data_IF_596659782943
#
_entry.id   IF_596659782943
#
_cell.length_a   1.000
_cell.length_b   1.000
_cell.length_c   1.000
_cell.angle_alpha   90.00
_cell.angle_beta   90.00
_cell.angle_gamma   90.00
#
_symmetry.space_group_name_H-M   'P 1'
#
loop_
_entity.id
_entity.type
_entity.pdbx_description
1 polymer ?
#
# COMPACT_ATOMS: atom_id res chain seq x y z
N UNK A 1 -12.70 11.44 -8.24
CA UNK A 1 -12.32 10.14 -7.21
C UNK A 1 -11.12 9.84 -7.11
N UNK A 2 -10.55 10.31 -5.84
CA UNK A 2 -9.22 9.76 -5.65
C UNK A 2 -7.82 10.72 -6.26
N UNK A 3 -8.35 11.87 -6.38
CA UNK A 3 -7.64 12.93 -7.67
C UNK A 3 -6.16 13.11 -7.32
N UNK A 4 -6.15 13.13 -5.59
CA UNK A 4 -5.04 13.62 -4.93
C UNK A 4 -4.28 12.37 -4.20
N UNK A 5 -5.27 11.37 -4.25
CA UNK A 5 -4.41 10.08 -3.52
C UNK A 5 -3.01 9.70 -4.31
N UNK A 6 -1.95 9.75 -3.58
CA UNK A 6 -0.79 9.12 -4.05
C UNK A 6 -0.18 8.32 -2.77
N UNK A 7 0.78 7.54 -3.60
CA UNK A 7 1.73 6.73 -2.63
C UNK A 7 2.72 6.22 -3.48
N UNK A 8 3.57 5.97 -2.61
CA UNK A 8 4.99 5.43 -3.29
C UNK A 8 5.37 4.18 -2.67
N UNK A 9 5.70 3.16 -3.14
CA UNK A 9 6.58 1.90 -2.70
C UNK A 9 7.81 2.15 -2.40
N UNK A 10 8.81 1.88 -2.38
CA UNK A 10 9.92 1.53 -1.87
C UNK A 10 10.69 0.67 -1.49
N UNK A 11 11.81 -0.37 -2.06
CA UNK A 11 12.49 -1.55 -1.29
C UNK A 11 13.97 -1.26 -1.13
N UNK A 12 13.92 -1.28 0.05
CA UNK A 12 14.86 -1.58 1.24
C UNK A 12 15.91 -2.89 0.96
N UNK A 13 17.09 -2.57 0.39
CA UNK A 13 17.72 -4.25 0.68
C UNK A 13 19.01 -4.00 1.55
N UNK A 14 18.52 -5.21 2.23
CA UNK A 14 20.30 -5.03 3.58
C UNK A 14 21.29 -6.12 3.72
N UNK A 15 21.84 -6.21 4.08
CA UNK A 15 23.20 -7.35 5.11
C UNK A 15 23.23 -7.57 6.19
N UNK A 16 22.74 -8.51 6.77
CA UNK A 16 23.29 -9.15 7.94
C UNK A 16 24.27 -8.93 8.28
N UNK A 17 24.57 -8.03 9.22
CA UNK A 17 26.01 -8.28 9.86
C UNK A 17 26.62 -8.93 11.05
N UNK A 18 25.54 -9.50 11.78
CA UNK A 18 25.48 -9.95 12.97
C UNK A 18 24.59 -11.23 12.74
N UNK A 19 23.93 -12.25 13.19
CA UNK A 19 23.24 -13.36 13.47
C UNK A 19 21.96 -12.68 13.52
N UNK A 20 21.28 -12.63 13.05
CA UNK A 20 19.63 -12.04 13.12
C UNK A 20 18.88 -13.07 13.19
N UNK A 21 18.13 -13.24 14.20
CA UNK A 21 16.61 -13.94 14.69
C UNK A 21 15.14 -13.20 14.53
N UNK A 22 14.43 -13.35 13.72
CA UNK A 22 13.17 -12.89 13.60
C UNK A 22 12.24 -13.66 14.23
N UNK A 23 10.90 -13.10 14.43
CA UNK A 23 10.20 -14.12 15.16
C UNK A 23 9.41 -14.81 13.84
N UNK A 24 8.86 -15.73 13.99
CA UNK A 24 7.39 -16.37 12.76
C UNK A 24 7.25 -15.33 12.51
N UNK A 25 6.82 -14.01 12.40
CA UNK A 25 6.37 -12.94 11.09
C UNK A 25 7.36 -11.52 11.95
N UNK A 26 7.90 -11.58 10.67
CA UNK A 26 8.70 -10.43 10.75
C UNK A 26 8.46 -8.79 10.87
N UNK A 27 7.63 -8.64 10.52
CA UNK A 27 6.64 -7.49 10.86
C UNK A 27 5.98 -6.81 12.31
N UNK A 28 6.70 -7.30 13.03
CA UNK A 28 6.56 -7.52 14.63
C UNK A 28 8.01 -6.44 14.65
N UNK A 29 8.61 -7.24 14.63
CA UNK A 29 10.30 -6.74 14.50
C UNK A 29 10.35 -5.29 14.14
N UNK A 30 10.24 -5.21 12.81
CA UNK A 30 10.45 -4.25 11.87
C UNK A 30 9.75 -2.97 12.46
N UNK A 31 8.14 -3.04 12.43
CA UNK A 31 7.35 -1.78 13.07
C UNK A 31 7.77 -1.39 14.62
N UNK A 32 8.13 -2.34 15.55
CA UNK A 32 8.60 -2.06 16.59
C UNK A 32 9.79 -1.71 16.83
N UNK A 33 10.82 -1.96 16.17
CA UNK A 33 11.82 -1.59 16.12
C UNK A 33 12.16 -0.29 15.06
N UNK A 34 11.21 0.22 14.22
CA UNK A 34 11.15 1.58 13.70
C UNK A 34 10.69 2.69 14.46
N UNK A 35 9.76 2.22 15.13
CA UNK A 35 8.92 3.19 15.45
C UNK A 35 9.69 3.87 16.89
N UNK A 36 10.40 3.20 17.45
CA UNK A 36 11.23 3.29 18.53
C UNK A 36 12.90 4.25 17.75
N UNK A 37 13.44 3.80 16.83
CA UNK A 37 14.32 4.53 16.07
C UNK A 37 13.70 6.01 15.55
N UNK A 38 12.68 5.94 15.05
CA UNK A 38 12.43 7.07 14.22
C UNK A 38 12.03 8.49 15.72
N UNK A 39 11.26 7.79 16.62
CA UNK A 39 11.09 8.33 17.78
C UNK A 39 12.61 9.32 18.16
N UNK A 40 13.56 8.13 18.54
CA UNK A 40 15.18 8.85 18.79
C UNK A 40 15.73 9.69 17.78
N UNK A 41 15.58 9.48 16.36
CA UNK A 41 15.77 10.15 15.44
C UNK A 41 15.58 11.81 14.90
N UNK A 42 13.66 11.67 15.10
CA UNK A 42 12.80 13.08 15.06
C UNK A 42 13.20 13.89 16.28
N UNK A 43 13.01 13.19 17.23
CA UNK A 43 12.55 14.00 18.51
C UNK A 43 13.69 14.68 19.01
N UNK A 44 13.07 15.83 19.14
CA UNK A 44 13.84 17.12 19.82
C UNK A 44 13.83 17.25 21.51
N UNK A 45 12.72 16.57 21.90
CA UNK A 45 12.40 16.67 23.62
C UNK A 45 12.45 15.52 24.00
N UNK A 46 14.02 15.12 24.19
CA UNK A 46 13.86 13.87 24.81
C UNK A 46 13.09 13.23 26.14
N UNK A 47 12.65 12.32 26.56
CA UNK A 47 12.10 12.13 28.11
C UNK A 47 10.60 12.62 28.27
N UNK A 48 10.22 13.18 27.25
CA UNK A 48 8.60 13.61 27.44
C UNK A 48 7.72 12.54 27.05
N UNK A 49 6.32 12.54 27.14
CA UNK A 49 5.68 11.89 27.39
C UNK A 49 4.86 12.70 25.35
N UNK A 50 4.24 11.74 24.68
CA UNK A 50 4.02 13.26 23.50
C UNK A 50 2.51 13.41 23.38
N UNK A 51 1.73 13.21 24.05
CA UNK A 51 0.60 14.10 24.70
C UNK A 51 0.68 15.35 25.34
N UNK A 52 1.83 15.59 25.67
CA UNK A 52 2.01 16.43 26.52
C UNK A 52 2.59 17.38 26.20
N UNK A 53 3.43 17.24 24.85
CA UNK A 53 4.71 17.81 23.77
C UNK A 53 4.52 19.37 23.02
N UNK A 54 4.77 20.18 23.36
CA UNK A 54 4.56 21.67 22.68
C UNK A 54 4.82 21.37 21.36
N UNK A 55 5.58 20.46 21.17
CA UNK A 55 5.25 20.47 19.13
C UNK A 55 4.34 19.27 18.80
N UNK A 56 3.58 18.57 19.67
CA UNK A 56 2.66 17.40 19.17
C UNK A 56 2.08 18.23 17.87
N UNK A 57 1.88 19.17 17.55
CA UNK A 57 0.37 19.45 16.54
C UNK A 57 1.48 19.53 14.86
N UNK A 58 2.58 19.73 15.01
CA UNK A 58 3.59 20.13 14.02
C UNK A 58 4.82 18.69 13.85
N UNK A 59 4.77 18.25 15.40
CA UNK A 59 6.04 16.95 15.04
C UNK A 59 5.88 15.66 13.98
N UNK A 60 7.06 15.44 13.25
CA UNK A 60 7.50 14.51 12.36
C UNK A 60 6.37 13.31 12.93
N UNK A 61 7.04 13.09 14.00
CA UNK A 61 6.77 11.45 14.97
C UNK A 61 5.43 11.74 14.97
N UNK A 62 4.72 12.80 15.75
CA UNK A 62 3.40 12.81 15.87
C UNK A 62 2.49 12.16 14.61
N UNK A 63 2.95 13.15 13.47
CA UNK A 63 2.26 13.11 12.36
C UNK A 63 2.50 11.68 12.16
N UNK A 64 3.36 11.19 11.76
CA UNK A 64 3.43 9.67 11.68
C UNK A 64 3.46 8.91 12.30
N UNK A 65 3.14 8.64 13.29
CA UNK A 65 3.00 7.56 14.55
C UNK A 65 1.95 7.72 15.69
N UNK A 66 1.79 8.94 15.70
CA UNK A 66 0.82 8.93 16.66
C UNK A 66 -1.09 9.52 16.10
N UNK A 67 -0.76 9.94 15.09
CA UNK A 67 -2.00 10.31 13.95
C UNK A 67 -2.35 10.86 14.85
N UNK A 68 -2.87 12.40 15.33
CA UNK A 68 -3.85 13.09 16.20
C UNK A 68 -4.88 13.28 15.10
N UNK A 69 -6.27 13.00 15.99
CA UNK A 69 -7.37 13.76 14.27
C UNK A 69 -7.49 15.06 15.27
N UNK A 70 -7.42 15.67 14.09
CA UNK A 70 -7.68 17.57 13.99
C UNK A 70 -8.90 17.44 14.89
N UNK A 71 -8.88 19.20 15.60
CA UNK A 71 -9.82 19.09 16.99
C UNK A 71 -11.65 19.17 16.27
N UNK A 72 -11.61 19.81 15.08
CA UNK A 72 -12.66 20.26 13.94
C UNK A 72 -13.21 19.10 13.13
N UNK A 73 -12.96 17.34 13.34
CA UNK A 73 -13.11 17.20 12.09
C UNK A 73 -14.57 16.49 12.55
N UNK A 74 -15.55 16.44 12.01
CA UNK A 74 -16.88 15.46 12.25
C UNK A 74 -16.72 14.44 11.77
N UNK A 75 -16.05 14.41 10.93
CA UNK A 75 -15.89 12.64 10.24
C UNK A 75 -15.37 11.47 11.03
N UNK A 76 -14.64 12.30 12.55
CA UNK A 76 -14.04 11.21 13.49
C UNK A 76 -15.12 10.83 14.27
N UNK A 77 -16.40 10.93 14.31
CA UNK A 77 -17.91 10.67 14.77
C UNK A 77 -17.94 9.60 14.55
N UNK A 78 -17.36 8.62 13.17
CA UNK A 78 -17.31 7.80 12.82
C UNK A 78 -16.04 6.84 12.44
N UNK A 79 -14.91 7.83 12.96
CA UNK A 79 -13.68 7.06 13.24
C UNK A 79 -12.56 7.24 14.28
N UNK A 80 -12.50 6.56 15.75
CA UNK A 80 -12.00 7.31 16.67
C UNK A 80 -9.87 6.88 16.65
N UNK A 81 -9.33 6.90 15.23
CA UNK A 81 -8.40 6.62 15.29
C UNK A 81 -8.08 6.80 13.60
N UNK A 82 -7.17 7.64 13.49
CA UNK A 82 -6.50 8.08 12.29
C UNK A 82 -5.38 6.66 11.76
N UNK A 83 -6.03 6.11 10.68
CA UNK A 83 -4.81 5.42 9.68
C UNK A 83 -3.50 5.88 9.78
N UNK A 84 -2.16 5.22 10.43
CA UNK A 84 -0.79 5.54 9.83
C UNK A 84 -0.62 5.93 8.33
N UNK A 85 -0.11 6.78 7.60
CA UNK A 85 0.18 7.27 6.72
C UNK A 85 1.67 5.94 5.48
N UNK A 86 1.59 4.90 6.27
CA UNK A 86 2.55 3.83 5.58
C UNK A 86 2.21 2.58 6.00
N UNK A 87 2.65 1.77 5.05
CA UNK A 87 3.07 -0.01 5.67
C UNK A 87 4.48 -0.26 5.59
N UNK A 88 4.97 -1.39 6.20
CA UNK A 88 6.07 -2.15 6.28
C UNK A 88 5.44 -3.03 5.56
N UNK A 89 6.39 -3.69 4.54
CA UNK A 89 6.39 -5.27 4.42
C UNK A 89 7.35 -6.00 4.73
N UNK A 90 7.18 -6.86 5.68
CA UNK A 90 8.69 -7.47 6.24
C UNK A 90 9.02 -8.43 5.28
N UNK A 91 9.91 -9.02 4.82
CA UNK A 91 10.71 -9.94 4.50
C UNK A 91 9.62 -11.48 4.67
N UNK A 92 9.32 -11.15 3.10
CA UNK A 92 7.61 -12.29 2.54
C UNK A 92 8.43 -14.09 3.30
N UNK A 93 9.41 -14.36 3.35
CA UNK A 93 10.04 -15.53 3.76
C UNK A 93 10.12 -16.04 4.68
N UNK A 94 9.68 -17.50 4.93
CA UNK A 94 9.87 -18.33 6.12
C UNK A 94 11.11 -18.22 6.86
N UNK A 95 11.65 -18.14 6.26
CA UNK A 95 13.45 -18.02 6.87
C UNK A 95 13.33 -17.01 8.20
N UNK A 96 13.84 -17.08 9.78
CA UNK A 96 13.70 -16.97 10.43
C UNK A 96 15.03 -16.12 10.59
N UNK A 97 16.16 -17.03 10.50
CA UNK A 97 17.55 -16.73 10.66
C UNK A 97 18.20 -16.36 9.79
N UNK A 98 19.33 -14.97 9.46
CA UNK A 98 19.69 -14.22 8.48
C UNK A 98 21.46 -14.37 9.22
N UNK A 99 22.17 -15.19 8.82
CA UNK A 99 23.77 -15.57 8.95
C UNK A 99 24.54 -13.92 8.49
N UNK A 100 25.53 -13.16 9.33
CA UNK A 100 26.58 -12.43 8.77
C UNK A 100 26.78 -12.54 7.41
N UNK A 101 26.59 -11.33 6.63
CA UNK A 101 26.83 -11.06 4.91
C UNK A 101 25.39 -11.48 3.76
N UNK A 102 24.50 -12.42 5.01
CA UNK A 102 23.57 -12.31 4.44
C UNK A 102 22.51 -11.53 3.69
N UNK A 103 22.07 -11.30 2.50
CA UNK A 103 20.87 -10.37 2.39
C UNK A 103 19.55 -10.04 2.34
N UNK A 104 18.82 -9.59 2.51
CA UNK A 104 17.53 -9.71 2.41
C UNK A 104 16.64 -8.36 2.37
N UNK A 105 15.44 -8.77 1.93
CA UNK A 105 14.71 -7.06 1.07
C UNK A 105 13.26 -7.12 1.71
N UNK A 106 12.90 -5.97 2.42
CA UNK A 106 11.40 -5.21 2.51
C UNK A 106 11.04 -4.45 2.45
N UNK A 107 9.76 -3.95 1.74
CA UNK A 107 8.94 -2.66 1.84
C UNK A 107 8.64 -1.70 2.90
N UNK A 108 8.67 -0.33 2.21
CA UNK A 108 8.27 0.76 2.67
C UNK A 108 6.99 1.14 1.90
N UNK A 109 5.75 1.34 2.17
CA UNK A 109 5.29 2.24 1.70
C UNK A 109 4.72 3.33 1.94
N UNK A 110 4.24 4.29 1.43
CA UNK A 110 4.49 6.04 1.57
C UNK A 110 3.22 6.51 1.68
N UNK A 111 2.16 6.95 1.83
CA UNK A 111 0.75 7.62 1.25
C UNK A 111 0.59 8.88 1.76
N UNK A 112 0.30 9.59 0.60
CA UNK A 112 0.00 10.93 0.68
C UNK A 112 1.26 11.93 1.28
N UNK A 113 1.14 12.69 1.91
CA UNK A 113 2.02 14.00 2.72
C UNK A 113 3.37 13.38 3.54
N UNK A 114 3.06 11.60 3.57
CA UNK A 114 4.04 10.63 4.54
C UNK A 114 5.29 10.98 3.56
N UNK A 115 5.25 10.53 1.95
CA UNK A 115 5.91 10.67 1.14
C UNK A 115 7.34 11.47 1.07
N UNK A 116 7.01 12.79 1.18
CA UNK A 116 7.58 13.59 1.84
C UNK A 116 9.16 13.46 2.61
N UNK A 117 7.93 13.10 3.62
CA UNK A 117 9.64 12.47 4.84
C UNK A 117 10.11 11.16 4.66
N UNK A 118 10.07 10.80 3.14
CA UNK A 118 11.26 9.49 2.97
C UNK A 118 12.93 9.50 3.46
N UNK A 119 13.41 10.50 3.97
CA UNK A 119 14.70 11.01 4.08
C UNK A 119 14.94 10.62 5.34
N UNK A 120 13.59 11.09 6.32
CA UNK A 120 13.80 10.00 7.68
C UNK A 120 13.71 9.07 7.92
N UNK A 121 12.84 8.71 7.18
CA UNK A 121 12.63 6.58 7.04
C UNK A 121 14.01 6.12 6.55
N UNK A 122 14.76 6.70 5.78
CA UNK A 122 15.76 5.93 5.01
C UNK A 122 17.01 5.81 5.95
N UNK A 123 17.42 7.07 6.71
CA UNK A 123 18.53 7.50 7.95
C UNK A 123 17.44 6.99 9.14
N UNK A 124 16.31 6.61 9.56
CA UNK A 124 15.86 5.65 10.44
C UNK A 124 16.09 4.29 10.50
N UNK A 125 16.08 3.74 9.00
CA UNK A 125 16.05 2.04 8.82
C UNK A 125 17.70 1.93 9.22
N UNK A 126 18.70 2.87 8.23
CA UNK A 126 19.95 2.80 8.38
C UNK A 126 20.14 3.12 9.73
N UNK A 127 19.82 3.59 11.09
CA UNK A 127 20.21 3.72 12.29
C UNK A 127 19.63 2.53 13.42
N UNK A 128 18.46 2.18 12.72
CA UNK A 128 17.91 0.81 13.64
C UNK A 128 18.73 -0.38 12.82
N UNK A 129 19.07 -0.28 11.78
CA UNK A 129 20.30 -1.43 11.58
C UNK A 129 21.28 -1.50 12.46
N UNK A 130 22.42 -0.49 12.66
CA UNK A 130 23.15 0.07 14.02
C UNK A 130 22.27 -0.76 14.76
N UNK A 131 21.28 -0.21 15.33
CA UNK A 131 21.07 -0.29 16.75
C UNK A 131 20.72 -2.20 17.13
N UNK A 132 20.46 -2.57 16.09
CA UNK A 132 20.08 -3.98 15.72
C UNK A 132 18.51 -3.92 15.56
N UNK A 133 17.79 -5.48 15.04
CA UNK A 133 16.87 -6.17 15.02
C UNK A 133 16.50 -7.08 15.27
N UNK A 134 15.10 -7.49 15.74
CA UNK A 134 14.92 -9.28 15.95
C UNK A 134 15.80 -9.61 17.14
N UNK A 135 15.11 -10.44 17.46
CA UNK A 135 15.64 -11.37 18.81
C UNK A 135 17.35 -11.24 19.17
N UNK A 136 17.80 -10.81 19.97
CA UNK A 136 19.20 -10.27 19.92
C UNK A 136 19.70 -9.31 19.57
N UNK A 137 19.05 -8.21 19.15
CA UNK A 137 19.29 -7.07 18.50
C UNK A 137 20.48 -7.20 17.78
N UNK A 138 20.27 -8.41 16.44
CA UNK A 138 21.71 -8.29 15.13
C UNK A 138 21.19 -7.37 14.76
N UNK A 139 22.51 -6.79 14.14
CA UNK A 139 22.80 -5.56 13.22
C UNK A 139 22.81 -6.00 11.92
N UNK A 140 22.38 -5.17 11.03
CA UNK A 140 22.79 -4.99 9.61
C UNK A 140 22.99 -3.58 9.11
N UNK A 141 23.66 -3.46 7.88
CA UNK A 141 23.96 -2.49 6.91
C UNK A 141 23.04 -2.05 5.58
N UNK A 142 22.10 -1.18 5.74
CA UNK A 142 21.26 -0.72 4.60
C UNK A 142 22.39 -0.42 3.09
N UNK A 143 22.42 -1.12 2.55
CA UNK A 143 22.78 -1.36 0.66
C UNK A 143 22.36 -0.28 0.15
N UNK A 144 20.86 -0.23 -0.18
CA UNK A 144 20.53 0.60 -1.07
C UNK A 144 19.24 0.62 -0.50
N UNK A 145 18.26 1.45 -1.53
CA UNK A 145 16.77 1.74 -1.46
C UNK A 145 16.66 2.01 -2.81
N UNK A 146 15.70 1.64 -3.55
CA UNK A 146 14.95 1.54 -4.66
C UNK A 146 13.37 2.24 -4.77
N UNK A 147 12.85 3.02 -5.33
CA UNK A 147 11.56 3.37 -5.68
C UNK A 147 11.08 2.44 -6.64
N UNK A 148 10.11 2.03 -6.38
CA UNK A 148 9.06 0.84 -7.29
C UNK A 148 8.01 1.56 -8.04
N UNK A 149 8.08 1.33 -9.19
CA UNK A 149 6.68 1.53 -9.81
C UNK A 149 5.43 0.95 -10.30
N UNK A 150 4.84 1.17 -10.94
CA UNK A 150 3.41 0.43 -11.35
C UNK A 150 3.68 -1.04 -12.23
N UNK A 151 4.70 -1.57 -12.99
CA UNK A 151 5.17 -1.96 -13.60
C UNK A 151 6.63 -3.12 -12.86
N UNK A 152 6.78 -2.38 -11.79
CA UNK A 152 7.78 -3.35 -10.94
C UNK A 152 9.06 -2.42 -11.33
N UNK A 153 9.02 -1.76 -11.99
CA UNK A 153 10.31 -0.91 -12.38
C UNK A 153 11.20 -0.08 -11.39
N UNK A 154 12.04 -0.51 -11.10
CA UNK A 154 13.30 0.35 -10.05
C UNK A 154 14.10 0.63 -10.18
N UNK A 155 14.03 2.46 -9.45
CA UNK A 155 14.55 3.62 -9.63
C UNK A 155 15.64 3.63 -8.43
N UNK A 156 17.17 3.60 -8.81
CA UNK A 156 17.48 3.36 -6.94
C UNK A 156 17.83 4.55 -6.92
N UNK A 157 17.26 5.02 -5.89
CA UNK A 157 16.92 6.08 -4.22
C UNK A 157 18.28 6.43 -3.94
N UNK A 158 19.03 5.71 -2.72
CA UNK A 158 19.53 5.65 -1.95
C UNK A 158 21.20 4.58 -2.47
N UNK A 159 21.98 4.72 -2.43
CA UNK A 159 23.57 3.81 -2.09
C UNK A 159 24.13 4.01 -0.82
N UNK A 160 24.56 3.44 -0.32
CA UNK A 160 25.55 3.38 0.64
C UNK A 160 26.62 3.60 0.56
N UNK A 161 27.49 3.65 -0.49
CA UNK A 161 29.00 3.65 -1.18
C UNK A 161 29.02 5.10 -1.52
N UNK A 162 27.94 5.81 -2.18
CA UNK A 162 27.62 7.21 -2.51
C UNK A 162 26.86 8.28 -1.63
N UNK A 163 26.47 7.35 -0.69
CA UNK A 163 25.85 8.08 0.48
C UNK A 163 24.96 9.12 -0.43
N UNK A 164 24.69 9.30 -1.95
CA UNK A 164 23.91 10.08 -2.22
C UNK A 164 22.47 9.80 -2.17
N UNK A 165 21.27 10.76 -2.13
CA UNK A 165 19.88 10.89 -2.22
C UNK A 165 19.54 11.42 -3.23
N UNK A 166 18.48 10.40 -4.22
CA UNK A 166 18.03 11.29 -5.20
C UNK A 166 16.48 11.86 -5.05
N UNK A 167 15.88 12.33 -5.01
CA UNK A 167 14.32 12.99 -4.85
C UNK A 167 13.37 12.66 -6.07
N UNK A 168 14.01 11.58 -6.88
CA UNK A 168 13.33 11.66 -8.02
C UNK A 168 13.27 9.68 -7.94
N UNK A 169 11.64 9.23 -7.99
CA UNK A 169 11.15 8.09 -7.44
C UNK A 169 9.68 7.89 -8.04
N UNK A 170 9.50 6.44 -8.60
CA UNK A 170 7.60 7.00 -9.39
C UNK A 170 6.91 7.10 -7.82
N UNK A 171 5.74 7.71 -8.27
CA UNK A 171 4.81 8.15 -6.92
C UNK A 171 3.46 7.35 -8.17
N UNK A 172 3.00 6.72 -7.47
CA UNK A 172 1.62 5.74 -8.01
C UNK A 172 0.62 6.75 -7.68
N UNK A 173 -0.16 7.41 -8.25
CA UNK A 173 -1.74 8.06 -8.64
C UNK A 173 -2.74 6.87 -8.44
N UNK A 174 -3.69 7.31 -7.65
CA UNK A 174 -4.97 6.23 -7.60
C UNK A 174 -5.20 6.45 -9.15
N UNK A 175 -5.85 7.29 -9.78
CA UNK A 175 -5.89 7.05 -11.85
C UNK A 175 -5.35 6.12 -12.14
N UNK A 176 -4.19 5.92 -12.03
CA UNK A 176 -3.75 4.75 -12.72
C UNK A 176 -3.56 3.68 -12.58
N UNK A 177 -4.49 2.98 -11.67
CA UNK A 177 -4.71 1.80 -11.02
C UNK A 177 -5.97 1.36 -11.92
N UNK A 178 -6.81 2.33 -12.24
CA UNK A 178 -8.02 2.28 -13.08
C UNK A 178 -7.83 1.96 -14.41
N UNK A 179 -6.52 2.10 -14.82
CA UNK A 179 -6.07 1.93 -16.56
C UNK A 179 -5.49 0.56 -16.53
N UNK A 180 -4.77 -0.10 -15.62
CA UNK A 180 -4.69 -1.88 -15.67
C UNK A 180 -5.70 -2.54 -15.77
N UNK A 181 -5.57 -2.61 -17.29
CA UNK A 181 -6.87 -3.63 -17.88
C UNK A 181 -6.28 -4.86 -17.47
N UNK A 182 -7.78 -5.64 -17.09
CA UNK A 182 -7.73 -7.01 -17.28
C UNK A 182 -6.89 -7.55 -18.52
N UNK A 183 -6.04 -8.31 -18.13
CA UNK A 183 -5.19 -9.12 -18.80
C UNK A 183 -6.18 -10.34 -18.87
N UNK A 184 -7.07 -10.30 -20.13
CA UNK A 184 -7.12 -11.72 -19.87
C UNK A 184 -6.53 -12.60 -20.53
N UNK A 185 -5.88 -13.62 -19.95
CA UNK A 185 -5.32 -14.72 -20.74
C UNK A 185 -6.49 -15.96 -21.25
N UNK A 186 -5.93 -15.51 -22.54
CA UNK A 186 -6.51 -16.25 -23.62
C UNK A 186 -5.24 -17.63 -22.94
N UNK A 187 -6.42 -18.76 -23.43
CA UNK A 187 -5.93 -20.40 -23.88
C UNK A 187 -5.79 -20.38 -24.81
N UNK A 188 -4.25 -19.95 -25.27
CA UNK A 188 -3.75 -20.15 -26.66
C UNK A 188 -2.43 -18.94 -26.65
N UNK A 189 -1.21 -19.18 -25.83
CA UNK A 189 -0.11 -18.39 -25.51
C UNK A 189 0.45 -17.94 -26.96
N UNK A 190 0.00 -16.68 -27.30
CA UNK A 190 0.66 -15.77 -28.47
C UNK A 190 0.71 -14.47 -28.11
N UNK A 191 1.62 -13.79 -28.17
CA UNK A 191 1.56 -12.89 -27.76
C UNK A 191 1.66 -11.84 -29.23
N UNK A 192 0.69 -11.06 -29.60
CA UNK A 192 0.60 -9.92 -30.24
C UNK A 192 1.06 -8.44 -29.74
N UNK A 193 2.49 -7.94 -30.53
CA UNK A 193 2.92 -6.54 -30.45
C UNK A 193 2.02 -6.06 -31.43
N UNK A 194 1.42 -5.17 -30.99
CA UNK A 194 1.04 -3.74 -31.89
C UNK A 194 2.20 -2.43 -31.49
N UNK A 195 2.99 -2.84 -32.78
CA UNK A 195 3.69 -1.47 -32.75
C UNK A 195 3.01 -0.33 -33.07
N UNK A 196 2.94 0.90 -32.33
CA UNK A 196 3.32 2.09 -32.31
C UNK A 196 3.80 2.82 -33.44
N UNK A 197 3.36 2.65 -34.84
CA UNK A 197 4.46 3.42 -36.09
C UNK A 197 4.16 4.98 -35.72
N UNK A 198 5.63 5.70 -35.30
CA UNK A 198 5.42 7.09 -35.19
C UNK A 198 5.92 7.15 -36.76
N UNK A 199 5.29 8.55 -37.46
CA UNK A 199 5.36 8.49 -38.23
C UNK A 199 6.24 9.98 -38.08
N UNK A 200 7.28 9.76 -38.53
CA UNK A 200 8.23 11.15 -38.42
C UNK A 200 8.08 12.20 -39.93
N UNK A 201 7.77 13.17 -39.91
CA UNK A 201 7.77 14.65 -40.61
C UNK A 201 8.69 14.34 -41.71
N UNK A 202 8.66 14.94 -43.18
CA UNK A 202 9.29 15.32 -44.01
C UNK A 202 8.64 16.05 -44.93
N UNK A 203 9.30 16.83 -45.46
CA UNK A 203 8.66 18.33 -46.21
C UNK A 203 8.36 17.92 -47.55
N UNK A 204 7.16 18.31 -48.00
CA UNK A 204 7.23 19.43 -49.43
C UNK A 204 5.94 19.74 -50.27
N UNK A 205 6.43 21.25 -50.43
CA UNK A 205 5.09 22.29 -50.94
C UNK A 205 4.35 21.82 -51.86
N UNK A 206 3.53 22.34 -52.31
CA UNK A 206 2.67 23.01 -53.45
C UNK A 206 0.97 23.10 -53.28
N UNK A 207 0.34 24.08 -53.75
CA UNK A 207 -0.89 24.54 -53.62
C UNK A 207 -1.34 25.03 -54.92
N UNK A 208 -2.82 25.73 -55.54
CA UNK A 208 -3.93 24.47 -55.14
C UNK A 208 -4.39 24.82 -56.68
N UNK A 209 -5.67 24.49 -57.46
CA UNK A 209 -7.19 24.66 -56.17
C UNK A 209 -8.42 24.11 -56.80
N UNK A 210 -9.07 23.69 -56.06
CA UNK A 210 -11.37 23.61 -56.05
C UNK A 210 -11.85 23.06 -55.66
N UNK A 211 -12.94 23.46 -55.19
CA UNK A 211 -14.22 23.23 -55.01
C UNK A 211 -14.71 21.78 -54.86
N UNK A 212 -15.79 21.65 -53.68
CA UNK A 212 -16.71 20.49 -53.70
C UNK A 212 -16.77 20.07 -52.59
N UNK A 213 -18.28 20.43 -51.63
CA UNK A 213 -18.78 20.29 -50.77
C UNK A 213 -19.00 18.87 -50.35
N UNK A 214 -19.28 17.80 -49.37
CA UNK A 214 -19.88 17.06 -49.02
C UNK A 214 -20.35 16.65 -47.19
N UNK A 215 -21.09 16.42 -47.17
CA UNK A 215 -22.04 16.31 -45.88
C UNK A 215 -21.18 15.31 -44.92
N UNK A 216 -20.02 15.90 -43.30
CA UNK A 216 -20.47 15.40 -42.33
C UNK A 216 -20.83 14.32 -42.15
N UNK A 217 -21.06 13.30 -42.37
CA UNK A 217 -21.75 12.31 -41.48
C UNK A 217 -20.80 11.82 -40.49
N UNK A 218 -21.78 12.19 -39.36
CA UNK A 218 -21.26 12.01 -37.42
C UNK A 218 -21.79 10.77 -37.20
N UNK A 219 -20.24 10.09 -37.42
CA UNK A 219 -19.89 8.66 -37.11
C UNK A 219 -19.94 9.02 -35.30
N UNK A 220 -21.16 8.61 -34.76
CA UNK A 220 -21.16 8.50 -32.96
C UNK A 220 -19.98 7.47 -32.99
N UNK A 221 -19.22 7.64 -31.71
CA UNK A 221 -18.49 6.78 -31.12
C UNK A 221 -19.34 5.98 -30.56
N UNK A 222 -19.28 4.64 -30.86
CA UNK A 222 -19.82 3.49 -30.10
C UNK A 222 -18.80 3.21 -29.13
N UNK A 223 -19.33 3.28 -27.54
CA UNK A 223 -18.83 2.76 -26.45
C UNK A 223 -18.20 1.22 -26.82
N UNK A 224 -17.30 0.72 -27.02
CA UNK A 224 -16.99 -0.67 -26.42
C UNK A 224 -17.12 -1.10 -25.06
N UNK A 225 -18.04 -2.20 -25.29
CA UNK A 225 -18.12 -2.89 -24.05
C UNK A 225 -17.56 -3.22 -23.19
N UNK A 226 -17.41 -2.40 -21.97
CA UNK A 226 -16.14 -3.16 -21.34
C UNK A 226 -16.37 -4.38 -20.40
N UNK A 227 -15.68 -5.64 -20.85
CA UNK A 227 -15.81 -6.98 -20.36
C UNK A 227 -15.94 -7.18 -19.05
N UNK A 228 -17.09 -7.42 -18.34
CA UNK A 228 -17.43 -7.22 -17.04
C UNK A 228 -16.89 -8.43 -16.35
N UNK A 229 -15.67 -8.34 -15.66
CA UNK A 229 -15.44 -9.24 -15.11
C UNK A 229 -16.13 -9.59 -14.06
N UNK A 230 -16.67 -10.88 -14.37
CA UNK A 230 -17.95 -11.55 -13.00
C UNK A 230 -17.25 -12.18 -12.03
N UNK A 231 -15.96 -12.33 -11.86
CA UNK A 231 -15.20 -13.15 -11.25
C UNK A 231 -14.09 -12.26 -10.64
N UNK A 232 -13.36 -12.60 -9.43
CA UNK A 232 -12.57 -11.88 -9.14
C UNK A 232 -11.84 -13.20 -8.53
N UNK A 233 -10.31 -13.20 -7.85
CA UNK A 233 -9.84 -14.73 -7.05
C UNK A 233 -8.69 -12.92 -5.98
N UNK A 234 -8.89 -13.37 -4.97
CA UNK A 234 -7.74 -12.65 -3.88
C UNK A 234 -7.15 -13.73 -2.83
N UNK A 235 -5.81 -13.44 -3.01
CA UNK A 235 -5.19 -14.16 -2.71
C UNK A 235 -4.43 -13.52 -1.66
N UNK A 236 -4.55 -13.58 -0.50
CA UNK A 236 -4.06 -13.32 1.16
C UNK A 236 -2.84 -13.75 1.79
N UNK A 237 -2.13 -12.65 1.25
CA UNK A 237 -0.24 -13.18 1.37
C UNK A 237 -0.21 -13.16 3.07
N UNK A 238 -0.94 -12.30 3.75
CA UNK A 238 -0.45 -11.86 5.24
C UNK A 238 -1.83 -12.06 6.01
N UNK A 239 -1.23 -12.55 7.28
CA UNK A 239 -3.01 -12.53 8.59
C UNK A 239 -3.87 -10.96 8.14
N UNK A 240 -5.22 -11.44 7.77
CA UNK A 240 -6.23 -10.24 7.51
C UNK A 240 -7.10 -10.37 8.53
N UNK A 241 -7.41 -9.65 9.23
CA UNK A 241 -7.94 -9.24 10.04
C UNK A 241 -9.19 -8.05 9.84
N UNK A 242 -10.06 -8.18 9.53
CA UNK A 242 -11.22 -7.46 9.22
C UNK A 242 -12.30 -7.40 10.58
N UNK A 243 -12.93 -6.63 10.17
CA UNK A 243 -13.71 -6.13 11.07
C UNK A 243 -15.24 -5.57 10.84
N UNK A 244 -16.12 -6.84 11.68
CA UNK A 244 -17.58 -6.42 10.75
C UNK A 244 -18.11 -6.65 12.10
N UNK A 245 -19.57 -5.88 12.23
CA UNK A 245 -20.26 -5.87 13.72
C UNK A 245 -19.49 -5.95 15.23
N UNK A 246 -19.04 -4.92 15.33
CA UNK A 246 -17.51 -4.86 16.56
C UNK A 246 -16.41 -5.95 16.69
N UNK A 247 -16.46 -6.93 16.08
CA UNK A 247 -15.76 -8.23 16.32
C UNK A 247 -14.21 -8.13 14.79
N UNK A 248 -13.58 -9.56 14.97
CA UNK A 248 -13.00 -9.76 13.98
C UNK A 248 -13.03 -11.10 13.13
N UNK A 249 -13.96 -10.74 12.21
CA UNK A 249 -14.36 -12.08 11.44
C UNK A 249 -13.56 -12.34 10.83
N UNK A 250 -13.78 -14.04 10.79
CA UNK A 250 -12.85 -15.01 9.82
C UNK A 250 -13.26 -15.41 8.54
N UNK A 251 -14.93 -15.06 8.32
CA UNK A 251 -15.38 -14.81 7.01
C UNK A 251 -15.69 -13.56 6.15
N UNK A 252 -14.73 -14.03 4.62
CA UNK A 252 -14.21 -12.82 4.32
C UNK A 252 -15.27 -12.56 3.28
N UNK A 253 -16.48 -12.04 3.53
CA UNK A 253 -17.50 -11.57 2.67
C UNK A 253 -17.18 -10.33 2.04
N UNK A 254 -17.75 -10.25 0.60
CA UNK A 254 -17.35 -9.42 -0.54
C UNK A 254 -17.75 -7.59 0.25
N UNK A 255 -18.47 -7.67 0.30
CA UNK A 255 -18.67 -6.32 1.16
C UNK A 255 -18.71 -5.64 2.55
N UNK A 256 -17.74 -7.23 3.50
CA UNK A 256 -16.92 -6.52 4.79
C UNK A 256 -15.52 -6.12 4.44
N UNK A 257 -15.21 -6.81 3.01
CA UNK A 257 -13.92 -6.65 2.54
C UNK A 257 -13.88 -4.72 2.05
N UNK A 258 -15.22 -4.65 1.19
CA UNK A 258 -15.16 -3.47 0.91
C UNK A 258 -15.34 -2.09 1.93
N UNK A 259 -16.18 -2.85 2.62
CA UNK A 259 -16.69 -1.46 3.79
C UNK A 259 -15.21 -1.59 4.48
N UNK A 260 -14.12 -2.28 4.88
CA UNK A 260 -12.89 -2.21 5.51
C UNK A 260 -11.71 -1.34 4.46
N UNK A 261 -11.63 -1.62 3.27
CA UNK A 261 -11.22 -0.74 2.07
C UNK A 261 -11.93 0.83 2.22
N UNK A 262 -12.97 1.22 1.97
CA UNK A 262 -13.83 2.05 1.92
C UNK A 262 -13.46 3.24 3.00
N UNK A 263 -13.54 2.48 4.05
CA UNK A 263 -13.15 3.39 5.49
C UNK A 263 -11.51 3.60 5.83
N UNK A 264 -10.86 2.66 5.45
CA UNK A 264 -9.32 3.24 4.83
C UNK A 264 -8.52 3.98 3.98
N UNK A 265 -9.16 3.53 2.60
CA UNK A 265 -9.21 4.54 1.72
C UNK A 265 -9.64 5.71 1.85
N UNK A 266 -10.70 6.10 2.76
CA UNK A 266 -11.88 7.65 2.34
C UNK A 266 -10.50 8.41 4.29
N UNK A 267 -9.83 7.48 4.88
CA UNK A 267 -9.22 8.18 5.80
C UNK A 267 -8.19 8.51 5.97
N UNK A 268 -6.82 7.60 4.79
CA UNK A 268 -6.12 7.90 4.45
C UNK A 268 -6.30 9.05 3.11
N UNK A 269 -7.31 8.79 2.38
CA UNK A 269 -7.21 9.90 1.50
C UNK A 269 -7.63 11.64 2.48
N UNK A 270 -8.60 11.80 3.41
CA UNK A 270 -8.37 13.04 4.09
C UNK A 270 -7.89 13.77 4.27
N UNK A 271 -7.01 12.39 5.45
CA UNK A 271 -5.97 12.95 7.04
C UNK A 271 -4.78 13.15 5.75
N UNK A 272 -4.02 12.61 5.00
CA UNK A 272 -3.04 12.55 4.32
C UNK A 272 -3.03 13.05 2.82
N UNK A 273 -4.12 12.43 2.20
CA UNK A 273 -3.65 13.25 1.02
C UNK A 273 -4.93 14.95 0.54
N UNK A 274 -5.21 15.00 1.51
CA UNK A 274 -6.03 16.44 1.45
C UNK A 274 -7.13 16.75 0.61
N UNK A 275 -7.44 15.62 0.63
CA UNK A 275 -8.93 14.71 -0.49
C UNK A 275 -10.23 14.40 0.34
N UNK A 276 -11.07 14.60 0.00
CA UNK A 276 -12.75 14.24 0.99
C UNK A 276 -12.67 13.24 -0.36
N UNK A 277 -13.16 11.68 -0.21
CA UNK A 277 -13.11 10.84 -0.91
C UNK A 277 -14.96 10.92 -0.69
N UNK A 278 -15.39 11.50 -1.27
CA UNK A 278 -17.03 11.97 -1.64
C UNK A 278 -17.44 10.72 -2.68
N UNK A 279 -18.02 9.88 -1.74
CA UNK A 279 -19.24 8.78 -2.83
C UNK A 279 -20.17 8.34 -1.54
N UNK A 280 -20.69 7.91 -1.97
CA UNK A 280 -22.33 7.03 -1.77
C UNK A 280 -21.71 5.96 -1.17
N UNK A 281 -21.34 5.39 0.17
CA UNK A 281 -20.98 4.72 0.84
C UNK A 281 -22.15 3.43 0.86
N UNK A 282 -22.94 4.20 1.37
CA UNK A 282 -24.67 3.04 1.49
C UNK A 282 -24.58 2.20 0.49
N UNK A 283 -24.63 3.29 -0.70
CA UNK A 283 -24.81 2.24 -1.91
C UNK A 283 -23.80 1.48 -2.38
N UNK A 284 -22.91 2.16 -2.61
CA UNK A 284 -21.54 0.81 -2.56
C UNK A 284 -21.68 -0.17 -1.89
N UNK A 285 -21.86 0.06 -0.89
CA UNK A 285 -22.07 -1.40 0.43
C UNK A 285 -23.30 -2.31 -0.16
N UNK A 286 -24.36 -1.97 -0.68
CA UNK A 286 -25.87 -2.12 -1.34
C UNK A 286 -25.21 -3.45 -1.84
N UNK A 287 -24.63 -2.09 -3.44
CA UNK A 287 -24.20 -3.37 -4.54
C UNK A 287 -23.23 -4.35 -3.99
N UNK A 288 -22.43 -4.05 -2.85
CA UNK A 288 -21.09 -4.95 -2.49
C UNK A 288 -21.48 -5.96 -1.98
N UNK A 289 -23.34 -5.97 -1.17
CA UNK A 289 -23.64 -6.91 -0.93
C UNK A 289 -24.29 -8.48 -1.82
N UNK A 290 -24.28 -7.86 -2.88
CA UNK A 290 -25.00 -8.53 -3.72
C UNK A 290 -23.98 -9.18 -4.91
N UNK A 291 -22.75 -9.06 -4.71
CA UNK A 291 -21.54 -9.76 -5.00
C UNK A 291 -21.38 -11.19 -4.00
N UNK A 292 -21.57 -12.52 -5.07
CA UNK A 292 -21.54 -13.58 -4.48
C UNK A 292 -20.08 -14.20 -4.09
N UNK A 293 -19.38 -14.68 -2.51
CA UNK A 293 -18.35 -15.20 -2.68
C UNK A 293 -18.68 -16.75 -3.29
N UNK A 294 -18.05 -17.88 -3.67
CA UNK A 294 -18.35 -19.02 -4.56
C UNK A 294 -16.87 -19.82 -4.07
N UNK A 295 -15.48 -19.31 -3.78
CA UNK A 295 -14.69 -19.98 -2.88
C UNK A 295 -14.22 -19.73 -1.84
N UNK A 296 -13.69 -20.43 -1.28
CA UNK A 296 -12.76 -19.53 0.28
C UNK A 296 -12.02 -20.85 0.62
N UNK A 297 -10.67 -21.17 0.42
CA UNK A 297 -9.57 -21.68 0.53
C UNK A 297 -8.82 -21.19 1.43
N UNK A 298 -9.59 -20.38 2.99
CA UNK A 298 -9.07 -19.84 3.94
C UNK A 298 -8.88 -20.38 5.27
N UNK A 299 -8.24 -20.34 5.75
CA UNK A 299 -7.19 -20.54 7.06
C UNK A 299 -7.48 -19.29 8.31
N UNK A 300 -7.19 -20.06 9.33
CA UNK A 300 -6.74 -19.00 10.70
C UNK A 300 -4.97 -19.43 10.58
N UNK A 301 -4.06 -18.18 10.72
CA UNK A 301 -3.24 -18.33 11.04
C UNK A 301 -2.84 -17.66 12.62
N UNK A 302 -2.68 -18.49 13.32
CA UNK A 302 -2.44 -17.64 14.57
C UNK A 302 -1.32 -17.75 15.13
N UNK A 303 -0.78 -16.59 15.78
CA UNK A 303 0.58 -16.08 16.07
C UNK A 303 0.38 -14.99 17.67
N UNK A 304 1.55 -15.44 18.80
CA UNK A 304 0.76 -14.66 19.92
C UNK A 304 2.33 -13.73 19.85
N UNK A 305 2.47 -12.10 20.30
CA UNK A 305 3.27 -11.54 20.79
C UNK A 305 3.28 -11.13 21.96
N UNK A 306 4.69 -10.44 23.05
CA UNK A 306 4.26 -9.66 23.62
C UNK A 306 4.96 -8.26 23.48
N UNK A 307 3.78 -7.26 23.75
CA UNK A 307 3.98 -6.01 23.81
C UNK A 307 4.23 -4.86 24.42
N UNK A 308 5.34 -4.63 24.22
CA UNK A 308 6.17 -3.86 25.34
C UNK A 308 5.77 -2.54 25.93
N UNK A 309 5.17 -1.78 25.07
CA UNK A 309 4.06 -0.50 25.24
C UNK A 309 2.80 -0.79 26.11
N UNK A 310 1.94 -1.83 26.05
CA UNK A 310 0.99 -2.51 26.41
C UNK A 310 1.03 -3.55 27.82
N UNK A 311 1.98 -3.76 27.80
CA UNK A 311 3.07 -4.81 28.58
C UNK A 311 2.03 -6.31 28.75
N UNK A 312 1.42 -6.79 27.18
CA UNK A 312 0.64 -7.18 27.29
C UNK A 312 0.81 -8.42 25.94
N UNK A 313 0.38 -10.29 26.26
CA UNK A 313 0.80 -11.03 25.11
C UNK A 313 -0.62 -10.34 23.97
N UNK A 314 -0.27 -9.83 22.94
CA UNK A 314 -0.97 -9.81 21.76
C UNK A 314 -1.08 -11.21 20.76
N UNK A 315 -2.56 -11.70 20.46
CA UNK A 315 -3.09 -12.11 19.06
C UNK A 315 -2.90 -11.53 17.85
N UNK A 316 -1.80 -11.42 17.33
CA UNK A 316 -1.81 -11.08 15.66
C UNK A 316 -2.44 -12.23 15.08
N UNK A 317 -3.22 -12.61 15.21
CA UNK A 317 -3.32 -14.05 14.11
C UNK A 317 -4.47 -13.64 13.05
N UNK A 318 -4.64 -14.06 12.10
CA UNK A 318 -5.33 -13.36 11.09
C UNK A 318 -5.74 -14.70 9.83
N UNK A 319 -7.00 -14.50 9.17
CA UNK A 319 -7.52 -15.47 8.10
C UNK A 319 -5.96 -14.97 6.44
N UNK A 320 -5.32 -16.32 6.13
CA UNK A 320 -4.50 -16.58 5.14
C UNK A 320 -5.10 -17.48 3.99
N UNK A 321 -4.97 -17.30 3.04
CA UNK A 321 -5.52 -18.29 1.70
C UNK A 321 -6.00 -17.23 0.86
N UNK A 322 -6.96 -17.90 -0.04
CA UNK A 322 -7.80 -17.57 -1.15
C UNK A 322 -8.96 -17.21 -1.05
N UNK A 323 -9.56 -16.30 -2.13
CA UNK A 323 -11.08 -16.45 -1.59
C UNK A 323 -11.61 -15.56 -3.10
N UNK A 324 -12.77 -16.08 -3.81
CA UNK A 324 -12.70 -15.87 -5.26
C UNK A 324 -14.67 -15.24 -5.15
N UNK A 325 -14.79 -14.59 -5.42
CA UNK A 325 -15.88 -13.95 -5.51
C UNK A 325 -16.84 -13.58 -7.13
N UNK A 326 -18.12 -13.88 -7.30
CA UNK A 326 -18.51 -13.02 -8.41
C UNK A 326 -19.97 -12.31 -8.46
N UNK A 327 -19.97 -11.38 -9.82
CA UNK A 327 -21.22 -9.89 -9.72
C UNK A 327 -20.61 -9.05 -10.38
N UNK A 328 -21.23 -8.26 -9.99
CA UNK A 328 -20.37 -6.73 -10.85
C UNK A 328 -19.54 -6.19 -9.91
N UNK A 329 -18.54 -6.11 -10.40
CA UNK A 329 -17.24 -5.62 -9.57
C UNK A 329 -16.72 -4.57 -9.85
N UNK A 330 -17.39 -3.73 -11.20
CA UNK A 330 -17.20 -2.56 -11.98
C UNK A 330 -16.85 -1.81 -11.05
N UNK A 331 -17.67 -1.23 -9.91
CA UNK A 331 -17.55 0.32 -9.05
C UNK A 331 -16.35 -0.21 -7.96
N UNK A 332 -15.72 -1.58 -7.96
CA UNK A 332 -14.73 -1.75 -6.62
C UNK A 332 -13.56 -1.86 -7.32
N UNK A 333 -12.92 -2.01 -8.33
CA UNK A 333 -12.13 -1.95 -8.48
C UNK A 333 -10.66 -1.32 -8.32
N UNK A 334 -11.51 -0.01 -8.02
CA UNK A 334 -10.33 1.16 -8.01
C UNK A 334 -9.72 1.00 -6.14
N UNK A 335 -10.58 0.57 -5.85
CA UNK A 335 -10.57 0.02 -4.18
C UNK A 335 -9.65 -1.12 -3.65
N UNK A 336 -10.05 -1.91 -4.76
CA UNK A 336 -9.31 -3.37 -4.32
C UNK A 336 -7.89 -3.05 -5.11
N UNK A 337 -7.42 -2.28 -6.24
CA UNK A 337 -6.25 -2.37 -6.53
C UNK A 337 -5.64 -1.73 -5.58
N UNK A 338 -6.14 -0.70 -4.63
CA UNK A 338 -5.57 0.16 -3.97
C UNK A 338 -5.05 -0.34 -2.66
N UNK A 339 -6.00 -1.34 -2.93
CA UNK A 339 -5.82 -2.49 -1.02
C UNK A 339 -4.75 -3.16 -1.42
N UNK A 340 -4.30 -3.49 -2.78
CA UNK A 340 -3.09 -4.19 -2.86
C UNK A 340 -1.73 -3.52 -1.97
N UNK A 341 -1.87 -2.45 -2.23
CA UNK A 341 -0.76 -1.02 -1.29
C UNK A 341 -0.90 -0.91 -0.13
N UNK A 342 -2.12 -0.65 -0.62
CA UNK A 342 -2.38 0.14 1.39
C UNK A 342 -2.40 -0.80 2.47
N UNK A 343 -3.14 -2.82 1.79
CA UNK A 343 -3.49 -3.36 2.73
C UNK A 343 -4.77 -2.67 3.79
N UNK A 344 -5.64 -4.06 3.90
CA UNK A 344 -6.99 -4.14 4.93
C UNK A 344 -7.15 -4.07 6.50
N UNK A 345 -7.51 -3.79 7.17
CA UNK A 345 -8.17 -4.70 8.29
C UNK A 345 -6.99 -3.82 9.54
N UNK A 346 -6.82 -4.90 10.25
CA UNK A 346 -6.15 -4.38 11.72
C UNK A 346 -4.69 -4.83 11.51
N UNK A 347 -3.93 -3.54 11.90
CA UNK A 347 -2.57 -4.24 12.08
C UNK A 347 -1.69 -3.49 10.55
N UNK A 348 -2.01 -2.99 9.55
CA UNK A 348 -1.09 -2.65 8.60
C UNK A 348 0.08 -2.54 8.42
N UNK A 349 0.48 -1.57 9.42
CA UNK A 349 1.59 -0.74 9.56
C UNK A 349 2.24 -1.98 9.81
N UNK A 350 2.21 -2.91 10.48
CA UNK A 350 3.23 -4.04 10.68
C UNK A 350 3.44 -5.01 9.30
N UNK A 351 2.43 -4.55 8.34
CA UNK A 351 2.68 -5.23 6.43
C UNK A 351 1.03 -6.34 7.01
N UNK A 352 0.27 -6.52 7.46
CA UNK A 352 -1.26 -7.36 8.11
C UNK A 352 -2.07 -6.99 6.89
N UNK A 353 -2.40 -7.58 6.58
CA UNK A 353 -3.70 -7.81 5.80
C UNK A 353 -3.56 -7.21 4.62
N UNK A 354 -2.41 -7.87 3.58
CA UNK A 354 -1.99 -8.02 2.50
C UNK A 354 -2.33 -8.79 1.89
N UNK A 355 -3.33 -8.54 0.30
CA UNK A 355 -3.57 -9.21 -0.39
C UNK A 355 -3.07 -9.13 -2.29
N UNK A 356 -3.03 -10.08 -3.08
CA UNK A 356 -3.06 -9.45 -4.25
C UNK A 356 -4.41 -10.33 -4.95
N UNK A 357 -4.66 -9.74 -6.29
CA UNK A 357 -5.78 -10.00 -7.01
C UNK A 357 -4.77 -10.86 -8.13
N UNK A 358 -5.54 -12.08 -8.19
CA UNK A 358 -4.43 -13.28 -8.80
C UNK A 358 -5.15 -13.12 -10.38
#
# INVERSE_FOLDING_TARGET
>A
MLETFRLARFRFTVSAKEHIRFPSYKGSAFRGGFGYAFKRVVCVIKGKECDDCLLKQKCIYSYIFETPPPQDTEILRLYPKVPHPFVIEPPITEKQTFEPGETFSFHLILIGNAIDYLPYFIYTFTELGKQGIGQGRGKYDLLHVEGIGLEDEAIQIYNSKVQTLTNHYPIIQAHQLNHQNLVSVNEQGVETHNRIKQHQATSSSISPPCEGGDKGEVVKSDAIPLNHNNKINISILTPLRLRFDGHITDKIEFHVLIRNLLRRISSLSYFHCDEKFQVDFKGLIEKASAVKQIRSDTHWFDWKRYSTRQEEWMSLGGVTGAVSYEGDLSDFMLLLRLGEYVHVGKGTSFGLGKYKIL
#
